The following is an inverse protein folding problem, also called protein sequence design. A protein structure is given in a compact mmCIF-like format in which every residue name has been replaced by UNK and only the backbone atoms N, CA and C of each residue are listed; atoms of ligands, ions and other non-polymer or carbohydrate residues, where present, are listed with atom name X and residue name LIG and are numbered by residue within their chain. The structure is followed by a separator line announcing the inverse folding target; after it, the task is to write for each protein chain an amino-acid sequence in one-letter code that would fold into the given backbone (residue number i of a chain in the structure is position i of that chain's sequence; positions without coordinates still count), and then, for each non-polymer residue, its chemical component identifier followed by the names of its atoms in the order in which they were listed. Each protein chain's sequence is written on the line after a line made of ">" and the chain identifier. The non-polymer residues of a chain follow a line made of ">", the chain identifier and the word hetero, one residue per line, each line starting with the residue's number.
data_IF_771661765873
#
_entry.id   IF_771661765873
#
_cell.length_a   1.000
_cell.length_b   1.000
_cell.length_c   1.000
_cell.angle_alpha   90.00
_cell.angle_beta   90.00
_cell.angle_gamma   90.00
#
_symmetry.space_group_name_H-M   'P 1'
#
loop_
_entity.id
_entity.type
_entity.pdbx_description
1 polymer ?
#
# COMPACT_ATOMS: atom_id res chain seq x y z
N UNK A 1 25.22 -89.00 -59.60
CA UNK A 1 25.57 -88.54 -61.03
C UNK A 1 25.30 -86.74 -60.42
N UNK A 2 25.98 -86.21 -60.33
CA UNK A 2 25.69 -84.73 -60.59
C UNK A 2 25.23 -83.84 -59.76
N UNK A 3 24.74 -82.63 -59.56
CA UNK A 3 25.69 -81.30 -59.85
C UNK A 3 25.39 -80.36 -58.66
N UNK A 4 26.38 -79.79 -58.01
CA UNK A 4 26.16 -78.02 -57.23
C UNK A 4 24.46 -77.22 -58.22
N UNK A 5 24.17 -76.41 -56.89
CA UNK A 5 24.83 -75.05 -56.67
C UNK A 5 23.98 -74.64 -55.86
N UNK A 6 25.10 -73.78 -55.30
CA UNK A 6 24.90 -72.95 -53.61
C UNK A 6 24.02 -71.40 -54.57
N UNK A 7 23.29 -70.86 -53.96
CA UNK A 7 23.41 -69.29 -53.41
C UNK A 7 22.17 -69.08 -52.00
N UNK A 8 22.18 -68.82 -51.00
CA UNK A 8 22.44 -67.68 -50.23
C UNK A 8 21.19 -66.59 -50.52
N UNK A 9 20.85 -66.48 -49.51
CA UNK A 9 21.02 -65.41 -48.09
C UNK A 9 19.70 -65.03 -47.48
N UNK A 10 19.54 -65.64 -46.17
CA UNK A 10 19.21 -64.51 -45.06
C UNK A 10 18.37 -63.35 -45.42
N UNK A 11 17.69 -63.04 -44.50
CA UNK A 11 17.68 -62.71 -43.68
C UNK A 11 16.09 -62.14 -42.86
N UNK A 12 16.46 -62.72 -41.83
CA UNK A 12 16.00 -61.97 -40.02
C UNK A 12 13.90 -61.58 -40.19
N UNK A 13 13.48 -62.72 -39.40
CA UNK A 13 12.27 -62.14 -38.28
C UNK A 13 12.19 -60.75 -37.63
N UNK A 14 10.87 -60.54 -37.85
CA UNK A 14 10.16 -59.04 -38.06
C UNK A 14 10.36 -58.89 -36.47
N UNK A 15 11.11 -57.95 -36.17
CA UNK A 15 11.69 -57.25 -35.02
C UNK A 15 10.43 -55.92 -34.86
N UNK A 16 9.46 -55.87 -33.77
CA UNK A 16 8.24 -54.97 -33.14
C UNK A 16 9.14 -54.12 -32.89
N UNK A 17 8.72 -52.72 -33.76
CA UNK A 17 9.71 -51.61 -33.03
C UNK A 17 8.14 -50.65 -32.18
N UNK A 18 8.66 -51.00 -30.79
CA UNK A 18 7.42 -50.16 -29.98
C UNK A 18 8.02 -48.65 -30.19
N UNK A 19 7.22 -47.69 -30.57
CA UNK A 19 7.40 -46.61 -30.18
C UNK A 19 6.40 -45.98 -29.06
N UNK A 20 7.44 -45.76 -28.42
CA UNK A 20 6.10 -45.09 -26.59
C UNK A 20 7.33 -43.43 -26.98
N UNK A 21 6.18 -42.84 -27.38
CA UNK A 21 6.69 -41.36 -27.16
C UNK A 21 6.80 -40.56 -26.04
N UNK A 22 7.85 -40.03 -25.91
CA UNK A 22 8.63 -39.11 -24.92
C UNK A 22 7.36 -38.19 -24.81
N UNK A 23 6.57 -37.91 -24.06
CA UNK A 23 5.38 -36.62 -23.80
C UNK A 23 6.55 -35.68 -22.91
N UNK A 24 7.14 -34.65 -23.35
CA UNK A 24 8.19 -33.91 -22.23
C UNK A 24 6.76 -33.10 -21.68
N UNK A 25 6.18 -33.04 -21.04
CA UNK A 25 5.43 -32.08 -20.30
C UNK A 25 6.32 -30.32 -19.75
N UNK A 26 6.19 -29.70 -20.72
CA UNK A 26 7.19 -28.53 -20.40
C UNK A 26 5.50 -27.71 -19.20
N UNK A 27 6.19 -28.02 -18.03
CA UNK A 27 5.45 -26.82 -17.14
C UNK A 27 5.86 -25.53 -17.16
N UNK A 28 5.27 -24.84 -18.12
CA UNK A 28 5.43 -23.14 -18.02
C UNK A 28 4.85 -22.77 -16.65
N UNK A 29 5.61 -22.73 -16.24
CA UNK A 29 5.50 -21.78 -15.45
C UNK A 29 5.14 -19.98 -15.78
N UNK A 30 3.42 -20.10 -15.59
CA UNK A 30 2.94 -18.63 -16.33
C UNK A 30 3.19 -17.80 -14.97
N UNK A 31 4.21 -16.82 -15.49
CA UNK A 31 4.84 -15.61 -14.56
C UNK A 31 3.66 -15.33 -14.99
N UNK A 32 2.52 -14.75 -14.08
CA UNK A 32 1.57 -13.49 -14.24
C UNK A 32 2.63 -12.39 -13.55
N UNK A 33 2.66 -11.30 -14.44
CA UNK A 33 3.12 -10.27 -14.59
C UNK A 33 1.85 -9.16 -14.11
N UNK A 34 1.96 -9.20 -12.55
CA UNK A 34 1.22 -8.29 -12.18
C UNK A 34 1.33 -6.71 -12.18
N UNK A 35 0.35 -6.18 -13.71
CA UNK A 35 0.67 -5.09 -13.85
C UNK A 35 -0.19 -4.14 -12.79
N UNK A 36 0.39 -3.14 -12.26
CA UNK A 36 -0.38 -2.53 -10.84
C UNK A 36 -0.80 -1.45 -11.97
N UNK A 37 -2.40 -0.93 -11.64
CA UNK A 37 -3.34 -0.70 -12.64
C UNK A 37 -2.58 0.62 -11.94
N UNK A 38 -2.89 1.91 -12.75
CA UNK A 38 -3.04 3.34 -12.41
C UNK A 38 -4.19 3.40 -11.17
N UNK A 39 -3.90 4.14 -9.99
CA UNK A 39 -4.95 4.34 -9.35
C UNK A 39 -6.15 5.53 -10.05
N UNK A 40 -7.33 4.78 -9.43
CA UNK A 40 -8.23 6.03 -10.72
C UNK A 40 -8.30 7.38 -9.95
N UNK A 41 -8.21 6.89 -8.19
CA UNK A 41 -8.49 7.99 -7.38
C UNK A 41 -7.43 9.19 -7.27
N UNK A 42 -7.60 10.47 -7.12
CA UNK A 42 -6.95 11.38 -6.05
C UNK A 42 -6.89 10.84 -4.42
N UNK A 43 -6.11 11.44 -3.81
CA UNK A 43 -5.79 11.62 -2.59
C UNK A 43 -5.60 13.17 -2.08
N UNK A 44 -5.36 13.63 -1.44
CA UNK A 44 -5.37 14.63 -0.61
C UNK A 44 -4.39 14.88 0.67
N UNK A 45 -4.02 15.87 1.04
CA UNK A 45 -3.99 16.37 2.27
C UNK A 45 -5.11 17.55 3.05
N UNK A 46 -5.86 17.56 4.36
CA UNK A 46 -6.51 18.62 4.37
C UNK A 46 -6.50 18.56 5.90
N UNK A 47 -7.87 19.46 6.17
CA UNK A 47 -8.22 19.45 7.36
C UNK A 47 -8.62 18.15 8.52
N UNK A 48 -8.69 18.72 9.61
CA UNK A 48 -8.99 17.18 10.40
C UNK A 48 -10.75 16.81 10.27
N UNK A 49 -11.47 18.02 9.94
CA UNK A 49 -12.52 17.75 9.26
C UNK A 49 -13.11 17.05 7.85
N UNK A 50 -11.90 16.91 7.10
CA UNK A 50 -11.86 17.09 5.59
C UNK A 50 -12.35 18.35 4.78
N UNK A 51 -12.60 19.17 5.55
CA UNK A 51 -12.89 20.57 4.55
C UNK A 51 -12.06 21.34 3.87
N UNK A 52 -10.78 21.60 4.34
CA UNK A 52 -9.86 22.08 3.82
C UNK A 52 -8.60 21.15 2.35
N UNK A 53 -9.15 20.79 1.23
CA UNK A 53 -8.11 20.51 0.52
C UNK A 53 -6.94 21.09 0.16
N UNK A 54 -5.35 20.59 0.23
CA UNK A 54 -4.16 21.38 -0.74
C UNK A 54 -3.61 22.09 -0.45
N UNK A 55 -3.50 22.38 0.95
CA UNK A 55 -2.37 23.68 1.10
C UNK A 55 -1.18 23.35 2.34
N UNK A 56 -0.20 22.71 1.72
CA UNK A 56 1.24 22.39 2.65
C UNK A 56 1.67 23.35 3.23
N UNK A 57 1.21 24.67 3.15
CA UNK A 57 1.98 25.58 4.03
C UNK A 57 1.05 26.39 5.46
N UNK A 58 -0.21 25.68 5.68
CA UNK A 58 -1.17 26.57 6.38
C UNK A 58 -1.52 26.20 7.72
N UNK A 59 -0.71 24.77 7.97
CA UNK A 59 -1.16 24.36 9.60
C UNK A 59 -0.48 25.03 10.08
N UNK A 60 -0.45 25.20 11.43
CA UNK A 60 0.33 25.49 12.82
C UNK A 60 0.66 24.57 13.50
N UNK A 61 0.60 23.05 12.83
CA UNK A 61 0.94 21.67 13.75
C UNK A 61 0.74 20.58 12.36
N UNK A 62 1.62 19.90 12.41
CA UNK A 62 1.61 18.57 11.18
C UNK A 62 0.52 17.88 11.63
N UNK A 63 0.54 17.85 13.68
CA UNK A 63 -0.89 17.27 13.68
C UNK A 63 -2.32 17.74 12.79
N UNK A 64 -2.26 18.65 12.84
CA UNK A 64 -3.34 19.45 11.70
C UNK A 64 -3.59 18.40 10.51
N UNK A 65 -2.70 17.72 9.71
CA UNK A 65 -2.91 17.67 8.59
C UNK A 65 -3.05 15.76 8.03
N UNK A 66 -4.29 15.93 7.73
CA UNK A 66 -5.06 14.69 7.81
C UNK A 66 -5.12 14.16 5.89
N UNK A 67 -5.37 12.64 5.86
CA UNK A 67 -4.89 12.25 4.96
C UNK A 67 -7.00 12.16 4.18
N UNK A 68 -6.96 12.23 2.79
CA UNK A 68 -8.24 12.58 2.60
C UNK A 68 -8.36 11.41 1.33
N UNK A 69 -9.17 10.39 0.63
CA UNK A 69 -9.53 9.68 -0.68
C UNK A 69 -10.31 9.45 -0.44
N UNK A 70 -10.55 9.55 -2.25
CA UNK A 70 -11.84 10.01 -3.43
C UNK A 70 -12.10 11.45 -3.94
N UNK A 71 -13.36 12.00 -4.75
CA UNK A 71 -13.21 13.02 -4.86
C UNK A 71 -13.88 13.91 -4.06
N UNK A 72 -13.11 15.39 -4.13
CA UNK A 72 -13.57 16.05 -3.36
C UNK A 72 -15.18 16.75 -3.50
N UNK A 73 -15.92 17.26 -2.23
CA UNK A 73 -16.87 17.82 -2.57
C UNK A 73 -17.08 18.41 -3.95
N UNK A 74 -18.32 18.20 -4.72
CA UNK A 74 -19.07 18.61 -5.79
C UNK A 74 -18.60 18.43 -6.77
N UNK A 75 -17.31 17.45 -7.01
CA UNK A 75 -16.59 16.66 -8.32
C UNK A 75 -17.69 15.73 -9.22
N UNK A 76 -17.26 15.92 -10.24
CA UNK A 76 -18.17 15.16 -11.18
C UNK A 76 -18.45 13.53 -10.61
N UNK A 77 -19.62 12.86 -10.52
CA UNK A 77 -20.53 11.38 -10.80
C UNK A 77 -19.04 10.48 -11.08
N UNK A 78 -18.12 11.12 -12.20
CA UNK A 78 -17.73 10.11 -12.92
C UNK A 78 -15.83 10.63 -12.54
N UNK A 79 -15.59 11.62 -11.48
CA UNK A 79 -14.75 11.74 -10.75
C UNK A 79 -14.31 10.52 -9.99
N UNK A 80 -12.32 10.02 -10.16
CA UNK A 80 -12.49 8.54 -9.37
C UNK A 80 -11.86 8.31 -8.94
N UNK A 81 -13.34 7.27 -7.74
CA UNK A 81 -12.59 7.21 -6.43
C UNK A 81 -11.62 6.13 -6.36
N UNK A 82 -10.92 6.01 -5.18
CA UNK A 82 -9.80 4.90 -4.99
C UNK A 82 -11.09 3.44 -5.15
N UNK A 83 -9.72 2.68 -5.72
CA UNK A 83 -10.25 1.52 -5.83
C UNK A 83 -10.06 0.69 -4.70
N UNK A 84 -11.62 -0.11 -4.54
CA UNK A 84 -11.48 -0.97 -3.37
C UNK A 84 -10.50 -1.90 -3.12
N UNK A 85 -9.82 -2.08 -2.00
CA UNK A 85 -8.66 -2.46 -1.06
C UNK A 85 -8.01 -2.52 0.21
N UNK A 86 -7.21 -2.81 0.54
CA UNK A 86 -6.24 -2.09 1.26
C UNK A 86 -4.85 -1.87 0.96
N UNK A 87 -4.88 -0.38 1.66
CA UNK A 87 -3.56 0.29 1.00
C UNK A 87 -1.94 0.65 1.96
N UNK A 88 -1.54 1.30 1.66
CA UNK A 88 -0.31 1.82 2.47
C UNK A 88 0.02 3.35 1.88
N UNK A 89 -0.42 4.03 2.67
CA UNK A 89 0.11 5.49 2.72
C UNK A 89 1.71 5.63 3.01
N UNK A 90 2.45 6.59 2.28
CA UNK A 90 4.19 7.08 2.56
C UNK A 90 3.82 8.91 2.31
N UNK A 91 4.61 9.18 3.38
CA UNK A 91 5.07 10.90 2.96
C UNK A 91 6.19 10.57 2.70
N UNK A 92 6.41 11.66 1.62
CA UNK A 92 8.54 12.05 1.36
C UNK A 92 8.26 13.63 0.94
N UNK A 93 9.57 13.81 0.97
CA UNK A 93 9.76 15.26 -0.08
C UNK A 93 9.73 15.36 -1.36
N UNK A 94 9.03 16.05 -1.93
CA UNK A 94 8.78 15.95 -3.28
C UNK A 94 9.21 15.39 -4.16
N UNK A 95 10.82 14.95 -4.58
CA UNK A 95 11.03 14.22 -5.62
C UNK A 95 10.94 12.76 -5.27
N UNK A 96 10.24 12.35 -4.53
CA UNK A 96 10.24 11.17 -3.82
C UNK A 96 11.47 10.57 -3.17
N UNK A 97 12.26 11.34 -2.67
CA UNK A 97 13.70 10.45 -3.01
C UNK A 97 13.70 9.73 -0.94
N UNK A 98 13.51 11.04 -0.45
CA UNK A 98 13.86 11.10 0.85
C UNK A 98 12.11 10.17 1.12
N UNK A 99 11.61 9.55 2.27
CA UNK A 99 11.06 9.02 3.13
C UNK A 99 10.64 9.75 4.38
N UNK A 100 9.54 10.12 4.80
CA UNK A 100 9.27 11.38 5.73
C UNK A 100 8.74 10.75 7.01
N UNK A 101 7.99 9.68 6.52
CA UNK A 101 7.36 8.72 7.63
C UNK A 101 8.19 8.49 8.41
N UNK A 102 8.31 8.89 9.42
CA UNK A 102 8.74 8.01 10.59
C UNK A 102 8.41 6.70 11.21
N UNK A 103 7.58 6.01 10.75
CA UNK A 103 6.80 4.88 11.34
C UNK A 103 7.10 3.95 10.44
N UNK A 104 6.81 2.07 10.76
CA UNK A 104 6.81 1.47 10.14
C UNK A 104 5.60 1.53 9.26
N UNK A 105 5.80 0.96 7.65
CA UNK A 105 4.99 1.13 7.25
C UNK A 105 3.04 0.61 7.00
N UNK A 106 3.70 -0.95 8.80
CA UNK A 106 2.27 -1.31 8.33
C UNK A 106 1.32 -0.45 9.45
N UNK A 107 1.88 0.30 10.46
CA UNK A 107 1.24 1.44 10.84
C UNK A 107 0.51 2.72 10.09
N UNK A 108 0.59 2.38 8.98
CA UNK A 108 0.15 3.48 7.58
C UNK A 108 -0.79 2.54 6.64
N UNK A 109 -1.66 1.30 7.74
CA UNK A 109 -2.62 0.59 6.84
C UNK A 109 -3.82 1.59 6.38
N UNK A 110 -4.50 1.80 5.39
CA UNK A 110 -6.21 2.42 5.41
C UNK A 110 -7.12 1.35 4.28
N UNK A 111 -8.51 0.99 4.65
CA UNK A 111 -9.22 0.33 3.49
C UNK A 111 -9.58 1.25 2.73
N UNK A 112 -9.68 1.08 1.47
CA UNK A 112 -10.47 1.96 0.68
C UNK A 112 -11.96 1.13 0.25
N UNK A 113 -12.91 1.78 0.40
CA UNK A 113 -14.55 0.88 -0.45
C UNK A 113 -15.04 2.30 -0.99
N UNK A 114 -15.75 1.75 -2.12
CA UNK A 114 -16.85 2.98 -2.64
C UNK A 114 -16.73 3.96 -2.86
N UNK A 115 -14.99 3.68 -3.20
CA UNK A 115 -13.97 5.19 -3.69
C UNK A 115 -13.62 6.16 -2.72
N UNK A 116 -13.68 5.48 -1.31
CA UNK A 116 -13.55 6.46 -0.31
C UNK A 116 -12.35 5.60 1.04
N UNK A 117 -11.55 6.56 1.53
CA UNK A 117 -11.24 5.97 2.58
C UNK A 117 -12.00 5.66 3.80
N UNK A 118 -12.19 4.54 4.35
CA UNK A 118 -13.38 4.16 5.17
C UNK A 118 -13.26 3.48 6.71
N UNK A 119 -11.71 3.52 6.76
CA UNK A 119 -11.08 3.27 8.17
C UNK A 119 -9.57 2.86 8.34
N UNK A 120 -8.87 3.26 9.44
CA UNK A 120 -7.31 2.12 9.10
C UNK A 120 -7.88 0.83 9.34
N UNK A 121 -6.70 0.03 8.95
CA UNK A 121 -6.76 -1.26 8.68
C UNK A 121 -5.96 -1.22 10.12
N UNK A 122 -5.78 -2.90 11.18
CA UNK A 122 -4.97 -2.86 12.02
C UNK A 122 -3.81 -3.62 11.92
N UNK A 123 -2.56 -3.88 11.60
CA UNK A 123 -1.29 -4.58 10.92
C UNK A 123 -1.82 -5.97 11.50
N UNK A 124 -2.03 -6.88 13.08
CA UNK A 124 -1.97 -7.84 13.37
C UNK A 124 -3.46 -8.84 12.37
N UNK A 125 -4.48 -7.63 12.63
CA UNK A 125 -5.81 -7.85 11.34
C UNK A 125 -5.02 -8.59 10.37
N UNK A 126 -4.61 -8.06 9.57
CA UNK A 126 -3.53 -7.99 8.49
C UNK A 126 -2.39 -9.14 8.30
N UNK A 127 -1.97 -9.75 9.72
CA UNK A 127 -0.78 -10.53 9.54
C UNK A 127 0.26 -9.78 9.05
N UNK A 128 0.13 -8.43 9.09
CA UNK A 128 1.05 -7.49 8.85
C UNK A 128 2.17 -6.96 10.26
N UNK A 129 2.14 -7.79 11.29
CA UNK A 129 2.72 -7.07 12.05
C UNK A 129 1.72 -7.21 13.57
N UNK A 130 2.80 -6.66 14.88
CA UNK A 130 1.99 -6.12 16.03
C UNK A 130 1.35 -4.61 15.54
N UNK A 131 0.28 -3.98 16.09
CA UNK A 131 -0.12 -3.00 16.29
C UNK A 131 0.43 -2.18 17.33
N UNK A 132 1.60 -2.47 17.22
CA UNK A 132 2.92 -1.60 18.21
C UNK A 132 4.08 -1.79 17.25
N UNK A 133 5.37 -0.95 17.36
CA UNK A 133 6.18 -0.49 17.20
C UNK A 133 7.18 0.11 18.03
N UNK A 134 8.49 -0.57 17.98
CA UNK A 134 9.38 -0.09 18.80
C UNK A 134 10.70 1.01 18.12
N UNK A 135 10.32 2.44 19.00
CA UNK A 135 11.40 3.37 17.93
C UNK A 135 13.20 2.76 18.14
N UNK A 136 13.89 3.57 17.44
CA UNK A 136 15.32 3.53 17.79
C UNK A 136 15.95 3.70 18.88
N UNK A 137 14.92 3.99 20.00
CA UNK A 137 15.37 4.69 21.34
C UNK A 137 14.82 3.72 22.43
N UNK A 138 14.74 4.06 23.97
CA UNK A 138 14.54 2.99 25.28
C UNK A 138 13.16 2.52 24.23
N UNK A 139 12.98 1.07 24.79
CA UNK A 139 12.19 0.05 24.19
C UNK A 139 10.44 0.27 25.24
N UNK A 140 10.34 1.35 25.29
CA UNK A 140 8.03 1.44 25.13
C UNK A 140 7.96 1.35 23.70
N UNK A 141 6.89 0.61 23.85
CA UNK A 141 5.93 0.19 22.34
C UNK A 141 5.29 1.07 21.86
N UNK A 142 5.48 1.80 21.05
CA UNK A 142 4.34 2.86 20.54
C UNK A 142 3.34 2.32 20.14
N UNK A 143 1.92 2.59 20.26
CA UNK A 143 0.68 2.17 19.15
C UNK A 143 1.18 2.84 17.89
N UNK A 144 1.04 1.93 16.92
CA UNK A 144 0.65 2.00 15.89
C UNK A 144 -0.45 3.20 15.05
N UNK A 145 -1.30 3.72 16.65
CA UNK A 145 -2.61 3.97 16.41
C UNK A 145 -2.97 4.46 17.77
N UNK A 146 -3.38 5.65 17.68
CA UNK A 146 -4.34 6.03 18.92
C UNK A 146 -5.22 6.61 18.40
N UNK A 147 -6.70 6.43 18.59
CA UNK A 147 -7.94 7.74 18.26
C UNK A 147 -7.82 8.35 19.43
N UNK A 148 -7.66 9.68 19.63
CA UNK A 148 -7.93 10.25 20.37
C UNK A 148 -8.99 10.86 20.56
N UNK A 149 -10.02 11.18 21.46
CA UNK A 149 -11.55 11.67 22.17
C UNK A 149 -11.78 13.01 21.29
N UNK A 150 -12.39 13.03 20.24
CA UNK A 150 -13.79 11.99 20.10
C UNK A 150 -13.14 10.97 19.34
N UNK A 151 -13.76 9.51 19.54
CA UNK A 151 -14.07 8.24 19.23
C UNK A 151 -14.96 8.08 17.80
N UNK A 152 -14.77 7.97 16.70
CA UNK A 152 -15.74 8.30 15.32
C UNK A 152 -16.79 7.33 15.42
N UNK A 153 -17.55 7.46 15.17
CA UNK A 153 -18.03 8.94 14.68
C UNK A 153 -18.56 10.14 15.69
N UNK A 154 -18.04 11.09 15.40
CA UNK A 154 -18.35 12.42 16.50
C UNK A 154 -19.00 13.30 16.10
N UNK A 155 -19.47 14.31 17.15
CA UNK A 155 -19.88 15.45 17.10
C UNK A 155 -19.18 16.70 16.24
N UNK A 156 -17.77 16.31 16.43
CA UNK A 156 -16.91 17.53 16.52
C UNK A 156 -15.50 16.83 15.62
N UNK A 157 -15.65 16.55 14.24
CA UNK A 157 -15.06 16.11 13.23
C UNK A 157 -13.44 17.00 12.76
N UNK A 158 -13.77 18.52 13.87
CA UNK A 158 -12.42 19.01 13.41
C UNK A 158 -11.42 19.17 14.15
N UNK A 159 -11.78 18.51 15.51
CA UNK A 159 -10.33 18.95 15.87
C UNK A 159 -9.46 17.50 15.95
N UNK A 160 -7.93 17.73 15.75
CA UNK A 160 -6.70 16.99 15.85
C UNK A 160 -6.20 16.07 17.01
N UNK A 161 -6.06 15.02 16.47
CA UNK A 161 -5.86 14.17 17.19
C UNK A 161 -4.21 14.56 18.33
N UNK A 162 -4.39 14.78 19.57
CA UNK A 162 -3.15 15.37 20.20
C UNK A 162 -1.91 14.12 20.31
N UNK A 163 -2.17 12.76 20.10
CA UNK A 163 -1.03 11.67 20.09
C UNK A 163 -0.27 11.94 18.95
N UNK A 164 -0.53 12.80 17.62
CA UNK A 164 0.05 12.25 16.75
C UNK A 164 0.78 10.94 15.86
N UNK A 165 -0.65 9.76 15.77
CA UNK A 165 -0.50 8.43 15.85
C UNK A 165 -1.65 8.27 15.16
N UNK A 166 -1.88 9.00 13.54
CA UNK A 166 -3.07 8.45 13.00
C UNK A 166 -4.26 8.14 12.86
N UNK A 167 -4.67 9.48 14.21
CA UNK A 167 -5.79 9.38 14.68
C UNK A 167 -7.24 9.31 12.91
N UNK A 168 -8.16 8.97 13.20
CA UNK A 168 -9.02 9.44 12.29
C UNK A 168 -10.02 10.26 12.55
N UNK A 169 -10.92 10.91 11.17
CA UNK A 169 -12.28 11.73 11.74
C UNK A 169 -13.20 11.50 10.91
N UNK A 170 -14.26 11.99 10.99
CA UNK A 170 -15.15 11.63 10.15
C UNK A 170 -14.94 13.07 9.03
N UNK A 171 -15.34 12.49 7.47
CA UNK A 171 -15.12 13.42 6.33
C UNK A 171 -16.19 14.19 6.13
N UNK A 172 -15.69 15.40 6.48
CA UNK A 172 -17.41 16.35 6.38
C UNK A 172 -18.04 16.27 5.12
N UNK A 173 -17.32 15.96 3.87
CA UNK A 173 -18.44 15.87 2.82
C UNK A 173 -18.54 14.56 2.29
N UNK A 174 -18.18 13.57 2.93
CA UNK A 174 -18.74 12.22 2.32
C UNK A 174 -19.08 11.19 3.61
N UNK A 175 -18.91 12.15 4.86
CA UNK A 175 -19.21 10.90 6.45
C UNK A 175 -20.44 10.47 6.44
N UNK A 176 -21.74 10.47 5.37
CA UNK A 176 -22.82 10.19 5.19
C UNK A 176 -22.35 8.38 4.34
N UNK A 177 -21.17 8.27 3.46
CA UNK A 177 -20.79 7.13 2.57
C UNK A 177 -19.92 6.37 3.71
N UNK A 178 -19.81 7.04 4.59
CA UNK A 178 -18.78 6.12 5.81
C UNK A 178 -17.31 6.85 6.09
N UNK A 179 -16.87 7.75 4.67
CA UNK A 179 -15.76 8.09 4.76
C UNK A 179 -15.10 8.47 5.77
N UNK A 180 -13.95 9.07 5.96
CA UNK A 180 -12.95 9.19 7.09
C UNK A 180 -11.62 9.91 6.48
N UNK A 181 -11.05 10.35 7.22
CA UNK A 181 -10.20 11.55 6.93
C UNK A 181 -9.10 10.64 7.89
N UNK A 182 -7.48 10.84 7.53
CA UNK A 182 -6.50 10.12 8.30
C UNK A 182 -5.21 10.95 9.05
N UNK A 183 -4.76 10.86 10.10
CA UNK A 183 -3.63 12.05 10.55
C UNK A 183 -2.59 11.57 10.23
N UNK A 184 -1.92 12.47 9.22
CA UNK A 184 -0.60 11.37 8.44
C UNK A 184 0.77 12.03 9.50
N UNK A 185 0.47 12.26 10.55
CA UNK A 185 1.58 11.92 11.81
C UNK A 185 1.82 10.49 12.58
N UNK A 186 2.98 9.91 12.67
CA UNK A 186 4.18 10.73 12.59
C UNK A 186 5.06 11.24 11.44
N UNK A 187 5.30 11.99 10.91
CA UNK A 187 6.28 12.70 9.89
C UNK A 187 7.26 13.57 10.11
N UNK A 188 8.00 13.48 9.13
CA UNK A 188 9.23 14.52 10.07
C UNK A 188 8.82 16.00 8.95
N UNK A 189 10.09 16.63 9.27
CA UNK A 189 10.07 18.35 8.42
C UNK A 189 10.90 17.95 7.08
N UNK A 190 10.04 18.18 6.07
CA UNK A 190 10.55 18.16 5.05
C UNK A 190 12.35 18.87 4.55
N UNK A 191 13.12 18.90 3.60
CA UNK A 191 14.02 19.24 3.64
C UNK A 191 14.02 20.77 2.70
N UNK A 192 12.48 20.37 2.03
CA UNK A 192 12.22 21.77 0.97
C UNK A 192 11.77 22.80 1.72
N UNK A 193 12.62 23.89 0.98
CA UNK A 193 12.42 25.31 2.06
C UNK A 193 11.22 26.17 1.91
N UNK A 194 10.26 25.72 0.91
CA UNK A 194 8.89 25.81 0.91
C UNK A 194 8.46 25.20 1.72
N UNK A 195 8.75 24.09 2.63
CA UNK A 195 7.57 23.43 3.01
C UNK A 195 6.48 22.57 2.83
N UNK A 196 7.06 21.83 1.69
CA UNK A 196 6.27 21.19 0.47
C UNK A 196 6.72 19.69 0.67
N UNK A 197 5.99 18.77 0.83
CA UNK A 197 5.70 17.11 1.03
C UNK A 197 5.01 16.77 -0.20
N UNK A 198 4.78 15.11 -0.48
CA UNK A 198 3.90 14.71 -0.87
C UNK A 198 3.48 13.15 -0.56
N UNK A 199 1.70 13.22 -0.01
CA UNK A 199 1.55 11.58 0.49
C UNK A 199 1.33 10.66 -1.06
N UNK A 200 1.49 9.44 -0.45
CA UNK A 200 1.70 8.51 -1.70
C UNK A 200 1.16 7.49 -1.19
N UNK A 201 -0.63 6.68 -1.83
CA UNK A 201 -1.39 5.80 -1.42
C UNK A 201 -0.42 4.64 -2.28
N UNK A 202 -0.42 2.90 -2.07
CA UNK A 202 -0.04 2.16 -2.77
C UNK A 202 -0.81 0.64 -2.27
N UNK A 203 -1.13 -0.10 -3.39
CA UNK A 203 -1.94 -0.94 -2.79
C UNK A 203 -1.11 -2.09 -2.11
N UNK A 204 -1.57 -2.72 -0.94
CA UNK A 204 -0.47 -3.81 -0.33
C UNK A 204 0.10 -4.66 -1.08
N UNK A 205 -0.86 -4.72 -1.85
CA UNK A 205 -0.59 -6.32 -2.61
C UNK A 205 0.82 -5.36 -3.87
N UNK A 206 0.83 -4.32 -4.39
CA UNK A 206 1.68 -3.62 -4.89
C UNK A 206 2.89 -3.58 -4.21
N UNK A 207 3.12 -2.84 -2.76
CA UNK A 207 3.42 -2.36 -2.04
C UNK A 207 4.80 -3.56 -1.92
N UNK A 208 4.34 -4.69 -1.18
CA UNK A 208 5.15 -6.02 -1.45
C UNK A 208 5.78 -6.46 -2.43
N UNK A 209 5.29 -6.99 -3.47
CA UNK A 209 5.17 -7.17 -4.68
C UNK A 209 6.30 -5.79 -5.18
N UNK A 210 7.02 -5.12 -4.91
CA UNK A 210 8.01 -3.99 -5.07
C UNK A 210 9.21 -4.35 -4.27
N UNK A 211 8.94 -5.30 -3.38
CA UNK A 211 10.17 -5.60 -2.41
C UNK A 211 9.47 -4.79 -0.72
N UNK A 212 8.71 -3.97 -1.08
CA UNK A 212 8.60 -3.15 0.24
C UNK A 212 8.18 -3.82 1.52
N UNK A 213 8.52 -3.14 2.70
CA UNK A 213 9.02 -4.51 3.90
C UNK A 213 8.14 -3.40 4.87
N UNK A 214 6.68 -4.02 4.90
CA UNK A 214 6.02 -3.40 6.20
C UNK A 214 6.67 -3.08 7.73
N UNK A 215 7.17 -3.91 7.95
CA UNK A 215 8.04 -3.93 9.14
C UNK A 215 9.20 -3.20 9.47
N UNK A 216 9.79 -2.62 8.10
CA UNK A 216 11.06 -1.70 8.36
C UNK A 216 10.73 -0.81 8.66
N UNK A 217 11.39 -0.31 10.25
CA UNK A 217 10.98 0.99 10.70
C UNK A 217 12.61 1.92 9.72
N UNK A 218 11.77 3.05 9.29
CA UNK A 218 12.33 4.15 8.52
C UNK A 218 13.80 4.51 9.71
N UNK A 219 14.91 5.16 8.99
CA UNK A 219 15.94 5.79 9.60
C UNK A 219 15.70 6.90 10.14
N UNK A 220 16.29 7.29 11.06
CA UNK A 220 16.53 8.66 11.18
C UNK A 220 16.72 9.74 10.65
N UNK A 221 15.65 10.42 10.55
CA UNK A 221 16.05 11.93 9.59
C UNK A 221 17.37 12.74 9.86
N UNK A 222 17.40 13.25 9.29
CA UNK A 222 18.68 14.60 9.50
C UNK A 222 18.23 15.63 10.89
N UNK A 223 18.99 16.59 10.69
CA UNK A 223 18.99 17.53 12.25
C UNK A 223 18.38 18.39 11.55
N UNK A 224 16.50 19.29 12.08
CA UNK A 224 15.86 19.51 11.71
C UNK A 224 15.07 19.03 10.73
N UNK A 225 14.63 17.53 10.65
CA UNK A 225 13.67 16.99 9.86
C UNK A 225 12.85 15.85 10.79
N UNK A 226 13.31 16.08 12.48
CA UNK A 226 12.00 15.19 13.24
C UNK A 226 11.16 16.27 13.97
#
# INVERSE_FOLDING_TARGET
>A
MHTKFYAASGSLKRRALFLVSILVMVFVSANSVVFAASLSGAIFTTTPDGSFVNQNVKYNDKKEVYLDGGPPMNAPASAAGLPDGIYIYQITDPSGKILLSEDPARCRMVEADGGFIVGRVSPSEQGAGNDNWANNGPKSAIPCHVDDDPPHPTTDPGVAGASGQHDTNVDTDHGSDGAVVVQMMPYGTTPNPGGVYKAWMTPISTYLAKGGNVNHIPNQLGPGQQ
#
